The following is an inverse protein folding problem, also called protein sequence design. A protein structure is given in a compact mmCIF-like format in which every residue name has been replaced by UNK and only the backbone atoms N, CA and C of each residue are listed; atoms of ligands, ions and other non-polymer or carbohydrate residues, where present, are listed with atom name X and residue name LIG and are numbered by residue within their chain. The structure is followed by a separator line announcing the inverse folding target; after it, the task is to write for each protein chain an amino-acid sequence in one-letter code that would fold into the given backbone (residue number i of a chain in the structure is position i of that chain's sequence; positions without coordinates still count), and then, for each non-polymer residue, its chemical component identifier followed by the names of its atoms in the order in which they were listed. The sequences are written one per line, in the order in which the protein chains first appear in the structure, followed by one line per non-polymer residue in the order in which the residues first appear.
data_IF_754425695355
#
_entry.id   IF_754425695355
#
_cell.length_a   1.000
_cell.length_b   1.000
_cell.length_c   1.000
_cell.angle_alpha   90.00
_cell.angle_beta   90.00
_cell.angle_gamma   90.00
#
_symmetry.space_group_name_H-M   'P 1'
#
loop_
_entity.id
_entity.type
_entity.pdbx_description
1 polymer ?
#
# COMPACT_ATOMS: atom_id res chain seq x y z
N UNK A 1 1.91 -12.86 -10.24
CA UNK A 1 3.39 -11.80 -10.60
C UNK A 1 3.89 -11.40 -9.06
N UNK A 2 5.72 -11.29 -8.95
CA UNK A 2 6.28 -10.59 -7.71
C UNK A 2 5.84 -8.95 -8.05
N UNK A 3 5.58 -8.47 -6.89
CA UNK A 3 5.66 -7.24 -6.47
C UNK A 3 6.54 -6.84 -5.94
N UNK A 4 6.79 -5.24 -6.16
CA UNK A 4 8.39 -4.22 -5.63
C UNK A 4 9.32 -4.91 -6.43
N UNK A 5 9.47 -5.28 -7.75
CA UNK A 5 10.61 -5.41 -9.07
C UNK A 5 10.55 -3.63 -9.65
N UNK A 6 12.01 -3.53 -10.06
CA UNK A 6 11.83 -2.56 -11.10
C UNK A 6 10.38 -2.77 -12.26
N UNK A 7 10.13 -1.78 -12.95
CA UNK A 7 9.49 -1.72 -13.75
C UNK A 7 7.80 -2.47 -13.36
N UNK A 8 7.75 -2.89 -11.80
CA UNK A 8 6.46 -3.39 -11.60
C UNK A 8 5.13 -3.07 -12.40
N UNK A 9 5.20 -1.73 -12.18
CA UNK A 9 3.65 -1.28 -13.50
C UNK A 9 3.82 -1.73 -14.75
N UNK A 10 4.60 -1.68 -15.36
CA UNK A 10 4.65 -2.46 -16.60
C UNK A 10 4.64 -3.63 -17.08
N UNK A 11 5.26 -4.58 -15.69
CA UNK A 11 4.41 -5.63 -15.65
C UNK A 11 3.16 -6.36 -15.05
N UNK A 12 2.49 -5.03 -14.21
CA UNK A 12 0.93 -5.42 -13.61
C UNK A 12 0.00 -5.35 -14.74
N UNK A 13 0.43 -3.72 -15.40
CA UNK A 13 -0.03 -3.56 -16.53
C UNK A 13 -0.45 -4.37 -17.99
N UNK A 14 0.90 -5.42 -18.22
CA UNK A 14 0.92 -6.61 -19.07
C UNK A 14 0.30 -7.72 -18.88
N UNK A 15 0.05 -7.97 -17.18
CA UNK A 15 -0.43 -8.86 -16.76
C UNK A 15 -2.03 -9.02 -16.30
N UNK A 16 -2.47 -7.68 -15.92
CA UNK A 16 -4.29 -7.02 -15.84
C UNK A 16 -4.47 -7.09 -17.09
N UNK A 17 -3.64 -6.57 -18.51
CA UNK A 17 -4.08 -6.47 -20.26
C UNK A 17 -4.76 -8.02 -20.46
N UNK A 18 -3.46 -8.56 -19.93
CA UNK A 18 -3.73 -10.25 -20.65
C UNK A 18 -5.34 -11.16 -19.76
N UNK A 19 -5.59 -10.07 -18.82
CA UNK A 19 -6.76 -10.64 -17.87
C UNK A 19 -8.26 -9.62 -18.36
N UNK A 20 -8.03 -8.68 -19.10
CA UNK A 20 -9.83 -7.93 -19.44
C UNK A 20 -10.54 -9.42 -20.27
N UNK A 21 -11.40 -9.77 -19.84
CA UNK A 21 -12.71 -10.34 -19.68
C UNK A 21 -13.25 -9.82 -21.46
N UNK A 22 -12.89 -10.28 -22.53
CA UNK A 22 -13.42 -10.36 -23.79
C UNK A 22 -14.48 -10.88 -24.13
N UNK A 23 -16.03 -10.43 -23.47
CA UNK A 23 -17.03 -11.21 -23.36
C UNK A 23 -17.16 -11.09 -25.32
N UNK A 24 -18.02 -12.12 -25.79
CA UNK A 24 -18.54 -12.01 -27.02
C UNK A 24 -20.00 -11.35 -26.74
N UNK A 25 -20.03 -10.14 -27.21
CA UNK A 25 -21.41 -8.85 -27.06
C UNK A 25 -22.15 -9.02 -27.78
N UNK A 26 -22.36 -9.71 -28.68
CA UNK A 26 -23.54 -10.56 -29.27
C UNK A 26 -24.69 -11.38 -28.83
N UNK A 27 -24.22 -11.93 -28.02
CA UNK A 27 -24.88 -12.78 -26.51
C UNK A 27 -25.57 -11.88 -25.58
N UNK A 28 -25.18 -10.75 -25.61
CA UNK A 28 -26.05 -9.97 -24.27
C UNK A 28 -27.25 -8.98 -25.62
N UNK A 29 -28.06 -8.70 -24.04
CA UNK A 29 -29.21 -7.57 -24.53
C UNK A 29 -28.43 -6.27 -24.82
N UNK A 30 -29.28 -5.56 -25.92
CA UNK A 30 -28.61 -4.38 -26.19
C UNK A 30 -28.13 -3.44 -25.06
N UNK A 31 -28.98 -3.32 -23.96
CA UNK A 31 -28.86 -2.46 -22.71
C UNK A 31 -27.20 -3.00 -22.04
N UNK A 32 -26.84 -4.46 -21.77
CA UNK A 32 -25.86 -5.22 -21.20
C UNK A 32 -24.92 -4.80 -21.96
N UNK A 33 -25.21 -4.80 -23.41
CA UNK A 33 -23.66 -4.89 -24.55
C UNK A 33 -23.10 -3.04 -24.44
N UNK A 34 -23.77 -2.24 -24.18
CA UNK A 34 -23.29 -1.12 -24.11
C UNK A 34 -22.63 -0.34 -22.88
N UNK A 35 -23.34 -1.84 -21.37
CA UNK A 35 -22.39 -0.96 -20.30
C UNK A 35 -21.01 -2.06 -20.25
N UNK A 36 -20.79 -3.37 -20.93
CA UNK A 36 -19.87 -3.91 -21.24
C UNK A 36 -18.83 -3.20 -22.30
N UNK A 37 -19.33 -2.62 -23.23
CA UNK A 37 -18.74 -1.88 -24.04
C UNK A 37 -18.17 -0.54 -23.18
N UNK A 38 -18.82 0.43 -22.97
CA UNK A 38 -18.14 1.23 -21.64
C UNK A 38 -17.18 1.36 -20.73
N UNK A 39 -17.78 -0.03 -19.82
CA UNK A 39 -16.65 -0.35 -18.80
C UNK A 39 -15.23 -0.71 -19.44
N UNK A 40 -15.41 -1.82 -20.96
CA UNK A 40 -13.98 -2.11 -21.54
C UNK A 40 -13.55 -0.45 -21.89
N UNK A 41 -13.80 0.52 -22.39
CA UNK A 41 -13.40 1.69 -22.96
C UNK A 41 -12.60 2.06 -21.70
N UNK A 42 -13.41 2.37 -20.53
CA UNK A 42 -12.84 2.40 -19.27
C UNK A 42 -11.45 2.16 -19.06
N UNK A 43 -11.77 0.57 -18.79
CA UNK A 43 -10.83 -0.58 -18.49
C UNK A 43 -9.37 -0.15 -19.40
N UNK A 44 -9.54 -0.22 -20.27
CA UNK A 44 -8.56 -0.02 -21.55
C UNK A 44 -7.76 1.32 -21.13
N UNK A 45 -8.52 2.33 -20.77
CA UNK A 45 -8.19 4.01 -20.69
C UNK A 45 -7.41 4.08 -19.30
N UNK A 46 -7.49 2.87 -18.50
CA UNK A 46 -7.01 2.93 -16.92
C UNK A 46 -5.56 2.22 -17.37
N UNK A 47 -5.08 1.19 -18.60
CA UNK A 47 -4.57 0.84 -18.98
C UNK A 47 -3.83 1.28 -19.91
N UNK A 48 -4.10 2.62 -19.85
CA UNK A 48 -2.92 3.33 -20.95
C UNK A 48 -1.84 3.53 -20.74
N UNK A 49 -0.66 4.21 -21.97
CA UNK A 49 0.80 4.14 -21.19
C UNK A 49 0.35 5.68 -21.60
N UNK A 50 0.51 6.57 -19.90
CA UNK A 50 0.07 8.01 -19.63
C UNK A 50 0.61 7.94 -18.23
N UNK A 51 1.09 9.06 -17.83
CA UNK A 51 1.02 9.94 -16.35
C UNK A 51 -0.13 10.06 -15.62
N UNK A 52 -1.31 10.47 -16.24
CA UNK A 52 -2.24 10.52 -15.73
C UNK A 52 -3.25 9.30 -16.12
N UNK A 53 -2.81 8.23 -15.61
CA UNK A 53 -3.55 6.85 -15.73
C UNK A 53 -5.06 6.98 -14.93
N UNK A 54 -6.26 7.14 -15.34
CA UNK A 54 -7.13 7.95 -14.90
C UNK A 54 -7.84 6.27 -14.23
N UNK A 55 -7.17 5.40 -13.27
CA UNK A 55 -8.09 4.77 -12.87
C UNK A 55 -8.76 4.85 -12.02
N UNK A 56 -8.75 6.41 -11.10
CA UNK A 56 -9.81 6.96 -10.63
C UNK A 56 -11.38 6.58 -11.33
N UNK A 57 -11.30 7.71 -12.31
CA UNK A 57 -12.59 7.27 -13.51
C UNK A 57 -12.90 6.59 -13.95
N UNK A 58 -11.88 5.55 -14.11
CA UNK A 58 -12.55 4.13 -14.69
C UNK A 58 -12.94 3.64 -13.81
N UNK A 59 -12.37 3.82 -12.80
CA UNK A 59 -13.10 2.75 -11.91
C UNK A 59 -14.73 3.14 -11.22
N UNK A 60 -14.78 4.23 -11.57
CA UNK A 60 -16.05 5.05 -11.14
C UNK A 60 -17.50 5.01 -12.43
N UNK A 61 -16.75 4.59 -13.19
CA UNK A 61 -17.31 4.38 -14.58
C UNK A 61 -17.96 3.32 -14.58
N UNK A 62 -16.98 2.51 -14.07
CA UNK A 62 -17.36 0.49 -14.30
C UNK A 62 -18.06 0.40 -13.36
N UNK A 63 -17.50 0.90 -11.92
CA UNK A 63 -18.52 0.53 -10.63
C UNK A 63 -20.40 1.44 -11.23
N UNK A 64 -20.31 2.83 -11.91
CA UNK A 64 -21.80 3.24 -12.30
C UNK A 64 -22.18 2.12 -13.25
N UNK A 65 -21.49 1.19 -13.77
CA UNK A 65 -22.40 0.50 -15.10
C UNK A 65 -23.04 -0.63 -14.44
N UNK A 66 -22.05 -1.07 -13.21
CA UNK A 66 -22.58 -2.54 -12.34
C UNK A 66 -23.77 -1.94 -11.78
N UNK A 67 -23.57 -1.03 -11.32
CA UNK A 67 -24.54 -0.45 -10.32
C UNK A 67 -26.04 -0.12 -10.76
N UNK A 68 -26.10 -0.03 -12.24
CA UNK A 68 -27.50 -0.12 -12.61
C UNK A 68 -27.92 -1.43 -13.14
N UNK A 69 -27.62 -2.65 -12.57
CA UNK A 69 -28.23 -3.47 -12.91
C UNK A 69 -27.97 -4.43 -14.31
N UNK A 70 -27.92 -5.72 -14.01
CA UNK A 70 -28.61 -6.36 -15.79
C UNK A 70 -28.66 -7.65 -15.72
N UNK A 71 -28.14 -8.39 -16.70
CA UNK A 71 -27.70 -10.05 -16.45
C UNK A 71 -26.76 -10.35 -15.91
N UNK A 72 -26.98 -11.22 -14.77
CA UNK A 72 -25.76 -12.08 -13.97
C UNK A 72 -24.82 -12.51 -14.68
N UNK A 73 -24.49 -12.52 -15.91
CA UNK A 73 -23.67 -12.88 -16.50
C UNK A 73 -22.79 -11.55 -16.59
N UNK A 74 -23.26 -10.58 -17.10
CA UNK A 74 -23.13 -9.34 -17.42
C UNK A 74 -22.24 -8.81 -16.28
N UNK A 75 -23.00 -8.62 -15.05
CA UNK A 75 -22.12 -7.95 -13.87
C UNK A 75 -21.28 -8.86 -13.46
N UNK A 76 -21.24 -9.90 -13.51
CA UNK A 76 -20.16 -10.97 -13.52
C UNK A 76 -18.74 -10.75 -14.41
N UNK A 77 -18.55 -10.13 -15.56
CA UNK A 77 -17.76 -9.62 -16.33
C UNK A 77 -17.62 -8.17 -15.98
N UNK A 78 -18.46 -6.97 -15.42
CA UNK A 78 -18.23 -5.92 -14.95
C UNK A 78 -17.23 -6.05 -13.70
N UNK A 79 -17.75 -7.10 -12.71
CA UNK A 79 -16.51 -6.92 -11.50
C UNK A 79 -15.65 -7.80 -11.63
N UNK A 80 -15.06 -8.16 -12.61
CA UNK A 80 -13.91 -8.75 -13.01
C UNK A 80 -13.12 -7.41 -13.66
N UNK A 81 -14.02 -6.68 -14.70
CA UNK A 81 -13.42 -5.37 -14.73
C UNK A 81 -13.30 -4.17 -13.93
N UNK A 82 -14.30 -3.89 -13.10
CA UNK A 82 -13.89 -3.61 -11.65
C UNK A 82 -12.91 -3.98 -10.91
N UNK A 83 -12.39 -5.15 -10.81
CA UNK A 83 -11.32 -5.31 -9.89
C UNK A 83 -10.03 -5.16 -10.52
N UNK A 84 -9.84 -5.51 -12.28
CA UNK A 84 -9.30 -4.87 -12.59
C UNK A 84 -8.36 -3.45 -12.12
N UNK A 85 -9.43 -2.79 -12.86
CA UNK A 85 -9.47 -1.14 -12.81
C UNK A 85 -8.63 -0.77 -11.40
N UNK A 86 -9.07 -1.35 -9.97
CA UNK A 86 -9.01 -1.38 -8.99
C UNK A 86 -7.70 -1.76 -8.71
N UNK A 87 -7.07 -2.86 -9.19
CA UNK A 87 -5.94 -3.23 -9.27
C UNK A 87 -4.81 -2.28 -9.67
N UNK A 88 -5.11 -1.71 -11.14
CA UNK A 88 -4.24 -0.74 -11.62
C UNK A 88 -3.89 0.76 -10.45
N UNK A 89 -5.60 0.56 -10.26
CA UNK A 89 -5.51 1.90 -8.83
C UNK A 89 -4.41 1.98 -8.09
N UNK A 90 -4.12 0.68 -7.66
CA UNK A 90 -3.39 0.41 -6.45
C UNK A 90 -1.67 0.70 -6.66
N UNK A 91 -1.68 0.67 -8.30
CA UNK A 91 -0.29 0.91 -8.02
C UNK A 91 -0.20 2.59 -8.37
N UNK A 92 -1.25 3.28 -8.78
CA UNK A 92 -1.04 4.46 -8.92
C UNK A 92 -1.20 5.45 -7.62
N UNK A 93 -1.69 4.73 -6.60
CA UNK A 93 -1.63 5.38 -5.30
C UNK A 93 -0.43 5.47 -4.67
N UNK A 94 0.53 3.98 -5.09
CA UNK A 94 1.53 3.50 -4.73
C UNK A 94 2.74 4.71 -5.35
N UNK A 95 3.79 5.53 -4.22
CA UNK A 95 4.54 6.17 -4.67
C UNK A 95 5.85 4.95 -5.56
N UNK A 96 6.32 5.65 -6.45
CA UNK A 96 7.74 5.49 -6.83
C UNK A 96 9.07 5.16 -5.91
N UNK A 97 9.42 4.16 -5.58
CA UNK A 97 10.66 4.23 -4.82
C UNK A 97 12.16 4.40 -5.68
N UNK A 98 13.18 4.59 -5.16
CA UNK A 98 14.16 4.54 -5.61
C UNK A 98 15.16 3.97 -6.75
N UNK A 99 14.37 2.47 -6.41
CA UNK A 99 14.66 1.70 -7.75
C UNK A 99 13.75 1.19 -8.76
N UNK A 100 12.55 2.37 -8.89
CA UNK A 100 11.82 2.09 -9.41
C UNK A 100 10.49 1.27 -9.04
N UNK A 101 10.53 0.64 -7.87
CA UNK A 101 9.39 -0.33 -7.63
C UNK A 101 8.36 0.62 -6.48
N UNK A 102 7.32 -0.20 -6.89
CA UNK A 102 6.48 0.71 -6.32
C UNK A 102 6.04 0.31 -4.99
N UNK A 103 6.35 1.07 -3.86
CA UNK A 103 6.16 1.74 -2.48
C UNK A 103 5.02 2.40 -1.79
N UNK A 104 4.14 1.90 -0.77
CA UNK A 104 3.35 2.43 0.14
C UNK A 104 4.43 3.50 0.62
N UNK A 105 4.66 4.64 1.02
CA UNK A 105 5.48 6.37 1.05
C UNK A 105 4.56 6.53 2.51
N UNK A 106 3.40 6.41 2.91
CA UNK A 106 2.17 7.49 3.76
C UNK A 106 1.39 6.24 4.46
N UNK A 107 0.79 6.72 5.26
CA UNK A 107 0.00 6.21 6.13
C UNK A 107 -1.46 6.12 5.20
N UNK A 108 -1.61 7.58 4.53
CA UNK A 108 -3.09 7.70 3.54
C UNK A 108 -2.89 6.97 2.52
N UNK A 109 -1.73 6.11 1.62
CA UNK A 109 -1.78 5.66 0.64
C UNK A 109 -1.48 4.25 1.01
N UNK A 110 -1.13 3.61 2.13
CA UNK A 110 -1.45 2.65 3.06
C UNK A 110 -3.14 2.39 3.36
N UNK A 111 -4.04 3.19 3.89
CA UNK A 111 -5.19 3.56 4.00
C UNK A 111 -6.24 3.17 2.53
N UNK A 112 -5.72 4.17 1.95
CA UNK A 112 -6.37 3.72 0.73
C UNK A 112 -6.24 2.87 -0.37
N UNK A 113 -4.79 1.93 -0.33
CA UNK A 113 -4.55 0.91 -0.95
C UNK A 113 -5.32 -0.09 -0.32
N UNK A 114 -5.38 -0.25 1.01
CA UNK A 114 -5.94 -1.33 2.10
C UNK A 114 -7.57 -1.57 1.48
N UNK A 115 -8.31 -0.18 1.38
CA UNK A 115 -9.43 -0.05 0.88
C UNK A 115 -10.11 -0.67 -0.16
N UNK A 116 -9.32 -0.42 -1.53
CA UNK A 116 -8.81 -1.32 -2.64
C UNK A 116 -8.71 -2.51 -2.54
N UNK A 117 -7.35 -3.24 -2.06
CA UNK A 117 -7.68 -4.50 -1.88
C UNK A 117 -8.99 -4.86 -1.00
N UNK A 118 -9.67 -4.37 -0.20
CA UNK A 118 -10.77 -5.15 0.29
C UNK A 118 -11.47 -5.21 -0.56
N UNK A 119 -12.32 -4.21 -1.04
CA UNK A 119 -13.27 -3.77 -2.66
C UNK A 119 -12.63 -5.15 -3.50
N UNK A 120 -11.62 -5.30 -4.21
CA UNK A 120 -11.28 -6.82 -5.01
C UNK A 120 -11.67 -7.97 -4.48
N UNK A 121 -11.54 -7.91 -3.06
CA UNK A 121 -11.83 -9.46 -2.85
C UNK A 121 -13.13 -9.39 -2.38
N UNK A 122 -14.00 -7.98 -1.77
CA UNK A 122 -15.19 -8.42 -2.23
C UNK A 122 -16.16 -8.43 -3.23
N UNK A 123 -15.90 -7.94 -4.41
CA UNK A 123 -16.08 -8.38 -5.56
C UNK A 123 -15.87 -9.76 -5.98
N UNK A 124 -15.36 -10.64 -5.46
CA UNK A 124 -14.95 -11.91 -5.35
C UNK A 124 -14.49 -12.27 -7.36
N UNK A 125 -13.48 -11.48 -7.74
CA UNK A 125 -13.55 -11.70 -9.50
C UNK A 125 -12.84 -12.86 -9.11
N UNK A 126 -11.97 -13.19 -10.59
CA UNK A 126 -11.56 -14.40 -11.02
C UNK A 126 -10.44 -14.54 -9.89
N UNK A 127 -9.88 -16.10 -9.94
CA UNK A 127 -9.26 -16.37 -8.59
C UNK A 127 -7.48 -15.72 -8.35
N UNK A 128 -7.32 -15.21 -9.66
CA UNK A 128 -5.75 -14.82 -9.95
C UNK A 128 -5.78 -13.15 -9.51
N UNK A 129 -6.91 -12.62 -9.47
CA UNK A 129 -7.01 -11.37 -9.01
C UNK A 129 -7.48 -11.39 -7.60
N UNK A 130 -7.84 -12.42 -6.97
CA UNK A 130 -7.78 -12.71 -5.31
C UNK A 130 -6.49 -12.86 -4.79
N UNK A 131 -5.93 -13.77 -5.69
CA UNK A 131 -4.34 -14.25 -5.24
C UNK A 131 -3.37 -12.41 -5.09
N UNK A 132 -3.60 -12.04 -5.93
CA UNK A 132 -3.01 -10.84 -5.81
C UNK A 132 -3.67 -10.06 -5.21
N UNK A 133 -5.17 -9.65 -4.80
CA UNK A 133 -5.56 -8.93 -3.45
C UNK A 133 -4.95 -9.79 -2.46
N UNK A 134 -5.10 -10.88 -2.01
CA UNK A 134 -4.39 -11.45 -1.01
C UNK A 134 -2.73 -10.74 -0.81
N UNK A 135 -2.03 -11.46 -1.84
CA UNK A 135 -1.04 -10.68 -1.93
C UNK A 135 -0.54 -9.84 -1.32
N UNK A 136 -1.19 -8.88 -1.82
CA UNK A 136 -0.87 -7.48 -1.21
C UNK A 136 -1.66 -7.12 -0.27
N UNK A 137 -2.84 -7.49 0.10
CA UNK A 137 -2.97 -7.25 1.89
C UNK A 137 -1.64 -8.07 2.50
N UNK A 138 -1.06 -8.84 2.31
CA UNK A 138 -0.19 -9.61 3.25
C UNK A 138 1.25 -8.71 3.39
N UNK A 139 1.39 -8.16 2.38
CA UNK A 139 2.55 -6.97 2.48
C UNK A 139 2.11 -5.61 2.92
N UNK A 140 1.00 -5.21 3.05
CA UNK A 140 0.68 -3.69 3.64
C UNK A 140 0.31 -4.48 5.09
N UNK A 141 0.37 -5.75 5.68
CA UNK A 141 0.58 -6.33 6.92
C UNK A 141 1.41 -6.13 7.41
N UNK A 142 2.50 -6.25 6.52
CA UNK A 142 3.76 -6.49 6.63
C UNK A 142 4.60 -5.00 7.10
N UNK A 143 4.31 -4.19 5.87
CA UNK A 143 4.51 -3.00 5.85
C UNK A 143 4.04 -1.89 7.02
N UNK A 144 2.59 -2.15 7.65
CA UNK A 144 2.58 -1.56 8.46
C UNK A 144 3.44 -2.28 9.94
N UNK A 145 4.34 -3.46 10.17
CA UNK A 145 5.12 -3.44 11.08
C UNK A 145 6.02 -2.63 11.70
N UNK A 146 6.40 -2.33 12.68
CA UNK A 146 7.63 -1.63 13.24
C UNK A 146 8.75 -2.46 12.82
N UNK A 147 9.60 -1.60 11.64
CA UNK A 147 10.97 -1.98 11.54
C UNK A 147 12.40 -1.09 12.84
N UNK A 148 13.04 -1.49 13.39
CA UNK A 148 14.49 -0.98 14.05
C UNK A 148 15.03 -0.67 12.78
N UNK A 149 15.28 0.93 12.41
CA UNK A 149 16.58 1.15 11.65
C UNK A 149 17.24 1.26 12.53
N UNK A 150 18.70 1.10 12.02
CA UNK A 150 19.90 0.88 12.36
C UNK A 150 20.61 2.47 13.05
N UNK A 151 20.64 2.06 14.20
CA UNK A 151 20.78 4.13 14.63
C UNK A 151 22.07 4.74 14.05
N UNK A 152 22.21 5.99 13.97
CA UNK A 152 23.43 6.98 13.52
C UNK A 152 24.38 6.62 14.77
N UNK A 153 25.44 6.46 14.84
CA UNK A 153 26.39 5.88 15.52
C UNK A 153 26.08 6.67 16.37
N UNK A 154 26.59 8.26 15.88
CA UNK A 154 26.82 9.32 16.71
C UNK A 154 25.81 9.62 17.87
N UNK A 155 24.54 9.17 17.51
CA UNK A 155 23.38 9.01 18.26
C UNK A 155 23.60 8.30 19.50
N UNK A 156 23.56 7.08 19.00
CA UNK A 156 23.61 6.24 20.17
C UNK A 156 24.58 6.13 20.93
N UNK A 157 26.32 7.05 20.26
CA UNK A 157 27.19 7.15 21.74
C UNK A 157 26.58 8.23 22.40
N UNK A 158 26.13 9.34 22.08
CA UNK A 158 25.79 10.42 23.13
C UNK A 158 24.44 9.84 24.20
N UNK A 159 23.50 8.78 23.59
CA UNK A 159 22.59 8.30 24.88
C UNK A 159 23.43 7.58 25.15
N UNK A 160 23.86 6.57 25.17
CA UNK A 160 24.83 5.62 25.62
C UNK A 160 25.92 6.22 26.87
N UNK A 161 26.65 7.64 26.11
CA UNK A 161 27.15 8.52 27.23
C UNK A 161 26.26 8.95 28.60
N UNK A 162 25.40 9.35 27.78
CA UNK A 162 24.59 10.10 29.24
C UNK A 162 24.05 9.49 29.92
N UNK A 163 23.59 8.16 29.79
CA UNK A 163 22.75 7.14 30.77
C UNK A 163 24.09 6.73 31.55
N UNK A 164 25.09 6.57 31.01
CA UNK A 164 26.59 6.00 32.04
C UNK A 164 27.26 7.11 32.54
N UNK A 165 26.86 8.65 32.91
CA UNK A 165 27.35 9.72 33.28
C UNK A 165 26.27 10.10 34.52
N UNK A 166 25.18 10.69 34.09
CA UNK A 166 23.99 10.88 34.68
C UNK A 166 23.97 10.63 36.27
N UNK A 167 23.84 8.74 36.18
CA UNK A 167 23.15 7.97 37.86
C UNK A 167 24.58 8.36 38.25
N UNK A 168 25.93 8.71 38.41
CA UNK A 168 26.82 8.46 38.92
C UNK A 168 27.42 9.79 39.02
N UNK A 169 27.02 11.06 38.82
CA UNK A 169 26.41 12.21 39.54
C UNK A 169 25.84 12.47 40.56
N UNK A 170 24.60 12.00 40.58
CA UNK A 170 23.92 11.58 41.90
C UNK A 170 24.72 11.42 42.86
N UNK A 171 25.69 9.90 43.00
CA UNK A 171 25.84 9.27 43.80
C UNK A 171 27.48 10.18 44.24
N UNK A 172 27.99 10.61 43.42
CA UNK A 172 29.32 11.48 43.41
C UNK A 172 28.78 12.68 44.42
N UNK A 173 27.50 13.46 44.17
CA UNK A 173 26.54 14.56 44.77
C UNK A 173 26.67 14.06 45.94
N UNK A 174 26.62 12.93 46.55
CA UNK A 174 25.73 12.05 48.26
C UNK A 174 24.59 11.99 48.17
N UNK A 175 23.47 12.55 47.46
CA UNK A 175 22.00 13.08 47.23
C UNK A 175 21.15 11.89 46.36
N UNK A 176 20.47 11.15 46.97
CA UNK A 176 19.37 9.68 46.59
C UNK A 176 18.49 10.76 45.60
N UNK A 177 17.88 11.74 45.94
CA UNK A 177 17.12 12.34 45.13
C UNK A 177 17.68 12.99 43.47
N UNK A 178 19.11 13.07 43.43
CA UNK A 178 19.86 13.47 42.12
C UNK A 178 19.67 11.99 41.41
N UNK A 179 20.34 11.12 41.84
CA UNK A 179 20.36 10.18 41.55
C UNK A 179 19.31 9.15 41.15
N UNK A 180 17.86 9.31 41.53
CA UNK A 180 16.43 8.84 41.00
C UNK A 180 16.33 9.65 40.03
N UNK A 181 16.55 10.80 40.05
CA UNK A 181 16.33 11.79 38.91
C UNK A 181 16.75 11.68 37.70
N UNK A 182 18.64 11.36 37.77
CA UNK A 182 19.24 11.04 36.65
C UNK A 182 18.66 9.18 36.55
N UNK A 183 18.57 8.64 36.57
CA UNK A 183 17.73 6.95 36.68
C UNK A 183 16.78 7.54 35.39
N UNK A 184 15.85 7.84 35.88
CA UNK A 184 14.27 8.29 35.30
C UNK A 184 14.41 9.54 33.92
N UNK A 185 15.69 10.59 33.93
CA UNK A 185 15.56 11.10 33.14
C UNK A 185 16.69 9.93 32.08
N UNK A 186 17.57 9.09 32.60
CA UNK A 186 18.35 8.45 31.58
C UNK A 186 17.48 7.01 30.88
N UNK A 187 16.03 6.51 31.31
CA UNK A 187 15.28 5.90 30.78
C UNK A 187 14.38 6.56 30.04
N UNK A 188 13.88 7.71 30.27
CA UNK A 188 13.41 8.62 29.50
C UNK A 188 14.06 8.96 27.90
N UNK A 189 15.46 9.04 28.23
CA UNK A 189 16.60 9.54 27.07
C UNK A 189 16.53 7.61 26.41
N UNK A 190 16.70 6.51 26.79
CA UNK A 190 16.70 5.61 26.42
C UNK A 190 15.25 4.66 25.46
N UNK A 191 14.37 5.35 26.28
CA UNK A 191 12.67 5.41 25.33
C UNK A 191 12.34 6.11 24.41
N UNK A 192 12.86 7.34 24.66
CA UNK A 192 12.86 8.64 23.67
C UNK A 192 14.03 7.72 22.80
N UNK A 193 14.89 7.68 22.59
CA UNK A 193 15.70 7.16 21.45
C UNK A 193 14.97 6.04 20.91
N UNK A 194 14.58 4.79 21.53
CA UNK A 194 14.11 3.25 20.98
C UNK A 194 12.95 3.90 20.35
N UNK A 195 12.25 4.59 20.50
CA UNK A 195 10.89 5.46 19.98
C UNK A 195 10.95 5.97 18.99
N UNK A 196 12.21 6.72 18.67
CA UNK A 196 12.77 7.47 17.54
C UNK A 196 13.13 6.77 16.30
N UNK A 197 14.04 5.39 17.24
CA UNK A 197 14.39 4.32 15.81
C UNK A 197 13.43 3.11 15.16
N UNK A 198 12.07 3.65 16.39
CA UNK A 198 10.96 2.76 15.41
C UNK A 198 10.33 3.61 14.33
N UNK A 199 10.97 3.47 13.38
CA UNK A 199 10.17 3.86 12.04
C UNK A 199 9.29 2.77 11.17
N UNK A 200 7.65 2.71 10.74
CA UNK A 200 6.85 2.10 10.21
C UNK A 200 7.65 1.56 8.98
N UNK A 201 7.45 -0.05 8.40
CA UNK A 201 8.01 -0.56 7.37
C UNK A 201 8.14 0.41 6.43
N UNK A 202 6.90 1.20 5.91
CA UNK A 202 6.64 1.80 5.09
C UNK A 202 7.40 2.92 4.96
N UNK A 203 7.88 3.67 5.71
CA UNK A 203 9.17 5.11 5.90
C UNK A 203 10.60 4.19 5.96
N UNK A 204 10.51 3.05 6.33
CA UNK A 204 12.11 2.66 5.66
C UNK A 204 12.21 2.07 4.21
N UNK A 205 11.77 1.50 3.83
CA UNK A 205 10.90 1.15 2.10
C UNK A 205 11.33 2.24 1.39
N UNK A 206 10.68 3.20 1.74
CA UNK A 206 9.98 4.49 0.77
C UNK A 206 11.49 5.13 1.04
N UNK A 207 13.02 5.11 1.86
CA UNK A 207 13.87 5.99 2.02
C UNK A 207 15.13 5.41 1.77
N UNK A 208 15.15 3.74 1.31
CA UNK A 208 15.99 3.16 0.97
C UNK A 208 16.17 3.24 -0.86
#
# INVERSE_FOLDING_TARGET
MAVNKPNEWSELREWLAARIVYADLTDFAEADRRRLARALTAVMSALGDGPDGDSGAAAEVVRGELGRGGEARADDVLRTHLAIVLAARTADVRGVGPGGELVVANARQWAECRALVEEIIALSPHPELIAFATGLRGRLVEAQRWRWVEPDVGTAAVVGLAVLVLPFVGAAVGSAAVTVAGVVVGGALVFGFVMAHRRRGWAVDAGR
#
